data_IF_265654391373
#
_entry.id   IF_265654391373
#
_cell.length_a   1.000
_cell.length_b   1.000
_cell.length_c   1.000
_cell.angle_alpha   90.00
_cell.angle_beta   90.00
_cell.angle_gamma   90.00
#
_symmetry.space_group_name_H-M   'P 1'
#
loop_
_entity.id
_entity.type
_entity.pdbx_description
1 polymer ?
#
# COMPACT_ATOMS: atom_id res chain seq x y z
N UNK A 1 30.31 3.34 -0.33
CA UNK A 1 29.80 3.83 -1.26
C UNK A 1 28.98 3.31 -1.16
N UNK A 2 27.34 3.45 -0.41
CA UNK A 2 26.24 2.90 0.10
C UNK A 2 25.45 3.70 -0.81
N UNK A 3 24.99 3.09 -2.11
CA UNK A 3 24.13 3.47 -3.26
C UNK A 3 22.57 3.45 -2.48
N UNK A 4 22.03 4.30 -2.32
CA UNK A 4 20.64 4.87 -2.78
C UNK A 4 19.34 3.89 -2.47
N UNK A 5 18.80 3.79 -1.75
CA UNK A 5 17.41 3.40 -1.07
C UNK A 5 16.47 3.99 -1.92
N UNK A 6 15.99 3.68 -3.16
CA UNK A 6 14.67 4.14 -3.41
C UNK A 6 13.65 3.32 -2.64
N UNK A 7 12.52 4.46 -2.18
CA UNK A 7 11.49 4.58 -1.78
C UNK A 7 10.69 3.16 -2.65
N UNK A 8 10.38 1.72 -2.47
CA UNK A 8 9.72 1.06 -3.17
C UNK A 8 7.79 0.94 -2.60
N UNK A 9 7.29 1.32 -2.57
CA UNK A 9 5.69 1.05 -2.79
C UNK A 9 5.84 -0.61 -3.06
N UNK A 10 5.69 -1.56 -2.12
CA UNK A 10 5.86 -2.89 -1.85
C UNK A 10 4.24 -3.27 -1.18
N UNK A 11 3.56 -4.33 -2.33
CA UNK A 11 2.60 -4.72 -1.34
C UNK A 11 3.15 -6.05 -0.32
N UNK A 12 2.96 -5.36 0.99
CA UNK A 12 3.77 -6.41 1.88
C UNK A 12 3.03 -7.69 2.45
N UNK A 13 3.21 -8.74 1.22
CA UNK A 13 3.30 -9.68 2.11
C UNK A 13 3.44 -10.46 3.64
N UNK A 14 2.06 -9.86 4.30
CA UNK A 14 2.06 -10.43 5.62
C UNK A 14 2.82 -9.90 6.75
N UNK A 15 3.36 -8.89 6.58
CA UNK A 15 3.38 -8.56 8.40
C UNK A 15 2.42 -7.04 8.09
N UNK A 16 1.18 -6.50 8.42
CA UNK A 16 0.39 -5.77 8.66
C UNK A 16 0.73 -4.95 9.62
N UNK A 17 1.79 -3.85 8.85
CA UNK A 17 2.37 -2.73 10.08
C UNK A 17 1.48 -2.08 10.73
N UNK A 18 0.01 -1.86 10.09
CA UNK A 18 -0.80 -1.14 10.43
C UNK A 18 -2.12 -2.03 10.10
N UNK A 19 -3.13 -2.30 11.44
CA UNK A 19 -4.41 -3.17 11.32
C UNK A 19 -5.44 -2.13 10.00
N UNK A 20 -5.25 -1.25 9.48
CA UNK A 20 -6.62 -0.96 9.10
C UNK A 20 -5.74 -0.06 7.18
N UNK A 21 -4.46 -0.43 7.75
CA UNK A 21 -4.00 0.32 6.22
C UNK A 21 -3.22 -0.92 5.56
N UNK A 22 -4.18 -1.62 4.13
CA UNK A 22 -3.76 -2.43 3.33
C UNK A 22 -2.29 -1.89 1.92
N UNK A 23 -2.24 -0.76 2.27
CA UNK A 23 -0.83 0.04 1.29
C UNK A 23 -0.05 0.95 2.44
N UNK A 24 1.24 0.29 2.75
CA UNK A 24 1.61 1.42 3.27
C UNK A 24 3.39 1.40 2.78
N UNK A 25 4.24 2.47 2.76
CA UNK A 25 5.60 2.75 2.71
C UNK A 25 6.72 2.38 3.82
N UNK A 26 6.78 1.29 4.02
CA UNK A 26 7.86 1.09 4.87
C UNK A 26 9.54 0.00 4.38
N UNK A 27 10.31 0.59 5.08
CA UNK A 27 11.52 -0.02 4.36
C UNK A 27 11.62 -2.09 4.12
N UNK A 28 11.84 -2.16 3.09
CA UNK A 28 11.51 -3.25 2.75
C UNK A 28 13.37 -3.75 2.29
N UNK A 29 13.07 -5.25 2.59
CA UNK A 29 14.28 -6.04 1.68
C UNK A 29 14.13 -6.45 0.63
N UNK A 30 15.16 -6.29 -1.09
CA UNK A 30 14.63 -7.11 -2.16
C UNK A 30 15.36 -7.85 -2.21
N UNK A 31 14.77 -8.74 -2.72
CA UNK A 31 15.55 -10.27 -3.53
C UNK A 31 14.96 -10.81 -4.76
N UNK A 32 15.44 -11.72 -5.26
CA UNK A 32 15.63 -12.09 -6.61
C UNK A 32 14.05 -11.95 -6.99
N UNK A 33 12.93 -11.97 -6.14
CA UNK A 33 11.50 -12.10 -6.68
C UNK A 33 10.62 -11.17 -6.48
N UNK A 34 11.69 -9.91 -6.44
CA UNK A 34 10.65 -8.47 -5.63
C UNK A 34 10.92 -8.53 -3.90
N UNK A 35 9.86 -8.29 -3.39
CA UNK A 35 10.35 -8.19 -2.28
C UNK A 35 10.12 -9.27 -1.86
N UNK A 36 11.15 -9.34 -0.69
CA UNK A 36 11.70 -10.18 -0.07
C UNK A 36 11.36 -10.06 1.40
N UNK A 37 11.21 -9.56 2.00
CA UNK A 37 10.84 -9.19 3.53
C UNK A 37 10.29 -7.54 3.67
N UNK A 38 9.13 -7.60 4.38
CA UNK A 38 8.85 -6.28 4.86
C UNK A 38 9.86 -5.67 6.32
N UNK A 39 10.53 -4.82 6.70
CA UNK A 39 10.82 -4.55 7.75
C UNK A 39 10.41 -4.05 9.04
N UNK A 40 9.06 -3.31 8.65
CA UNK A 40 8.32 -2.82 9.24
C UNK A 40 8.43 -1.32 9.58
N UNK A 41 7.89 -0.95 10.42
CA UNK A 41 8.35 0.69 11.59
C UNK A 41 9.21 0.43 12.43
N UNK A 42 9.92 0.82 12.57
CA UNK A 42 10.80 1.54 13.59
C UNK A 42 10.77 1.90 14.96
N UNK A 43 11.09 1.77 15.90
CA UNK A 43 10.41 2.62 16.87
C UNK A 43 10.12 4.32 16.64
N UNK A 44 9.07 4.82 16.76
CA UNK A 44 8.98 6.22 16.15
C UNK A 44 9.28 7.17 17.23
N UNK A 45 9.53 7.99 17.02
CA UNK A 45 9.37 9.14 18.04
C UNK A 45 7.99 10.23 18.46
N UNK A 46 7.41 10.38 19.64
CA UNK A 46 6.27 11.23 19.58
C UNK A 46 5.77 12.19 18.70
N UNK A 47 7.04 12.24 18.68
CA UNK A 47 6.60 13.27 17.45
C UNK A 47 6.37 12.89 15.66
N UNK A 48 6.73 11.93 15.50
CA UNK A 48 6.55 11.05 14.33
C UNK A 48 5.56 9.95 14.45
N UNK A 49 5.21 9.43 15.81
CA UNK A 49 3.56 8.56 16.28
C UNK A 49 2.63 9.91 15.67
N UNK A 50 2.70 11.03 16.28
CA UNK A 50 1.75 11.68 15.79
C UNK A 50 1.16 12.09 14.50
N UNK A 51 2.22 12.24 13.84
CA UNK A 51 2.20 12.47 12.43
C UNK A 51 1.39 11.45 11.83
N UNK A 52 2.49 10.16 12.28
CA UNK A 52 1.87 8.53 11.56
C UNK A 52 0.22 8.61 11.86
N UNK A 53 -0.10 8.93 12.99
CA UNK A 53 -1.80 8.72 13.86
C UNK A 53 -2.55 9.52 12.72
N UNK A 54 -1.90 10.79 12.15
CA UNK A 54 -3.12 11.57 11.36
C UNK A 54 -2.80 11.02 9.80
N UNK A 55 -1.49 10.19 9.59
CA UNK A 55 -1.16 10.24 8.52
C UNK A 55 -2.33 8.73 8.11
N UNK A 56 -2.61 7.64 8.92
CA UNK A 56 -3.40 6.65 8.74
C UNK A 56 -4.85 6.95 8.58
N UNK A 57 -5.28 8.12 8.95
CA UNK A 57 -6.90 8.35 8.40
C UNK A 57 -7.04 9.25 7.06
N UNK A 58 -6.03 9.85 7.15
CA UNK A 58 -5.93 10.41 5.07
C UNK A 58 -6.15 9.36 4.11
N UNK A 59 -4.82 8.49 4.76
CA UNK A 59 -4.47 7.10 3.44
C UNK A 59 -5.50 6.26 3.93
N UNK A 60 -6.28 5.60 4.36
CA UNK A 60 -7.11 5.07 4.57
C UNK A 60 -8.13 5.37 3.34
N UNK A 61 -8.27 6.76 3.57
CA UNK A 61 -9.24 6.85 2.47
C UNK A 61 -8.90 7.35 0.95
N UNK A 62 -8.25 7.75 1.32
CA UNK A 62 -7.10 7.50 -0.26
C UNK A 62 -6.87 5.78 -1.31
N UNK A 63 -7.36 5.05 -0.28
CA UNK A 63 -6.70 4.10 -0.57
C UNK A 63 -8.40 3.27 -1.41
N UNK A 64 -9.07 3.89 -0.09
CA UNK A 64 -10.65 3.29 -0.65
C UNK A 64 -11.12 4.30 -1.74
N UNK A 65 -10.69 5.44 -2.02
CA UNK A 65 -10.91 6.21 -3.26
C UNK A 65 -10.30 5.52 -4.12
N UNK A 66 -9.39 5.36 -4.50
CA UNK A 66 -8.92 4.39 -5.62
C UNK A 66 -8.89 2.73 -5.61
N UNK A 67 -9.54 1.84 -4.72
CA UNK A 67 -10.28 0.67 -4.59
C UNK A 67 -11.42 0.88 -5.60
N UNK A 68 -12.47 1.88 -5.27
CA UNK A 68 -13.33 1.96 -5.61
C UNK A 68 -13.66 2.32 -6.94
N UNK A 69 -12.80 3.63 -7.56
CA UNK A 69 -12.52 3.91 -8.68
C UNK A 69 -12.10 2.41 -9.87
N UNK A 70 -11.41 1.62 -9.29
CA UNK A 70 -10.92 0.23 -10.10
C UNK A 70 -12.56 -0.31 -10.26
N UNK A 71 -12.92 -0.47 -8.84
CA UNK A 71 -14.03 -1.37 -8.61
C UNK A 71 -15.37 -1.07 -9.62
N UNK A 72 -15.73 0.88 -9.35
CA UNK A 72 -17.03 0.67 -10.68
C UNK A 72 -16.14 0.76 -12.20
N UNK A 73 -14.72 0.39 -12.91
CA UNK A 73 -14.37 0.40 -14.00
C UNK A 73 -15.15 -0.79 -14.42
N UNK A 74 -14.36 -1.78 -13.26
CA UNK A 74 -14.22 -3.43 -13.64
C UNK A 74 -15.49 -3.61 -14.15
N UNK A 75 -16.46 -3.23 -13.60
CA UNK A 75 -18.20 -3.31 -13.47
C UNK A 75 -18.85 -3.13 -15.25
N UNK A 76 -18.23 -2.09 -15.44
CA UNK A 76 -18.35 -1.55 -16.79
C UNK A 76 -18.10 -2.20 -17.96
N UNK A 77 -16.94 -2.53 -17.82
CA UNK A 77 -16.59 -3.65 -18.76
C UNK A 77 -16.77 -5.17 -19.11
N UNK A 78 -17.56 -5.37 -18.17
CA UNK A 78 -18.09 -7.25 -18.17
C UNK A 78 -19.49 -6.63 -18.83
N UNK A 79 -20.23 -5.52 -18.63
CA UNK A 79 -21.29 -5.76 -19.31
C UNK A 79 -21.26 -5.51 -20.76
N UNK A 80 -20.23 -4.56 -21.34
CA UNK A 80 -20.17 -4.73 -22.72
C UNK A 80 -19.64 -5.78 -23.28
N UNK A 81 -19.61 -6.84 -22.28
CA UNK A 81 -19.31 -8.37 -22.91
C UNK A 81 -20.73 -9.40 -23.15
N UNK A 82 -21.75 -9.02 -22.68
CA UNK A 82 -22.54 -9.51 -22.70
C UNK A 82 -23.90 -9.30 -23.58
N UNK A 83 -23.43 -8.81 -24.91
CA UNK A 83 -24.26 -8.13 -25.82
C UNK A 83 -23.59 -8.81 -27.44
N UNK A 84 -23.07 -10.16 -27.35
CA UNK A 84 -22.16 -10.26 -28.50
C UNK A 84 -22.70 -11.61 -28.43
N UNK A 85 -23.93 -12.44 -28.06
CA UNK A 85 -24.52 -13.55 -28.74
C UNK A 85 -25.67 -13.22 -29.33
#
# INVERSE_FOLDING_TARGET
MTENAWFVLGRAANVSVHPELKYLSTPVQLGIHGVSKNLGLQELTDYEQCMFDNLVTCLAADITKGEKYIGTHAESSRHAKQQEV
#
